data_IF_592902921323
#
_entry.id   IF_592902921323
#
_cell.length_a   1.000
_cell.length_b   1.000
_cell.length_c   1.000
_cell.angle_alpha   90.00
_cell.angle_beta   90.00
_cell.angle_gamma   90.00
#
_symmetry.space_group_name_H-M   'P 1'
#
loop_
_entity.id
_entity.type
_entity.pdbx_description
1 polymer ?
#
# COMPACT_ATOMS: atom_id res chain seq x y z
N UNK A 1 -12.30 -18.64 -0.51
CA UNK A 1 -11.18 -19.18 -1.20
C UNK A 1 -10.27 -17.76 -0.93
N UNK A 2 -9.24 -17.44 -0.86
CA UNK A 2 -8.10 -16.73 -1.43
C UNK A 2 -8.07 -16.48 -3.13
N UNK A 3 -7.56 -15.07 -3.22
CA UNK A 3 -7.99 -14.67 -4.54
C UNK A 3 -6.45 -13.84 -4.54
N UNK A 4 -6.22 -14.05 -6.07
CA UNK A 4 -4.84 -12.85 -6.20
C UNK A 4 -5.28 -11.56 -6.25
N UNK A 5 -4.25 -11.24 -6.20
CA UNK A 5 -3.89 -9.34 -6.15
C UNK A 5 -4.28 -9.32 -7.41
N UNK A 6 -4.31 -9.98 -8.53
CA UNK A 6 -4.38 -9.68 -10.42
C UNK A 6 -5.81 -9.40 -10.27
N UNK A 7 -6.70 -10.30 -9.73
CA UNK A 7 -8.23 -10.87 -10.20
C UNK A 7 -8.89 -9.76 -9.06
N UNK A 8 -8.38 -8.84 -8.10
CA UNK A 8 -8.69 -7.96 -7.29
C UNK A 8 -9.89 -7.18 -8.15
N UNK A 9 -11.04 -6.61 -8.04
CA UNK A 9 -11.74 -5.80 -8.74
C UNK A 9 -10.90 -3.90 -8.69
N UNK A 10 -11.47 -3.48 -9.32
CA UNK A 10 -10.86 -2.13 -9.11
C UNK A 10 -10.92 -1.55 -7.99
N UNK A 11 -9.86 -1.07 -7.40
CA UNK A 11 -9.63 -0.25 -6.04
C UNK A 11 -9.10 1.31 -6.13
N UNK A 12 -9.98 1.68 -5.06
CA UNK A 12 -10.23 3.17 -4.88
C UNK A 12 -9.47 3.66 -3.77
N UNK A 13 -8.50 2.93 -3.13
CA UNK A 13 -7.70 3.20 -2.20
C UNK A 13 -7.33 1.28 -1.78
N UNK A 14 -5.59 1.87 -0.67
CA UNK A 14 -5.04 1.08 0.00
C UNK A 14 -4.91 1.89 1.50
N UNK A 15 -5.28 0.77 2.34
CA UNK A 15 -4.90 1.20 3.32
C UNK A 15 -3.72 0.12 4.39
N UNK A 16 -3.33 0.74 5.47
CA UNK A 16 -1.96 0.13 5.74
C UNK A 16 -2.07 0.92 7.35
N UNK A 17 -2.30 -0.21 8.32
CA UNK A 17 -2.29 0.04 9.52
C UNK A 17 -0.54 0.35 10.41
N UNK A 18 -0.11 0.08 9.86
CA UNK A 18 1.34 0.19 10.39
C UNK A 18 2.43 -0.56 9.51
N UNK A 19 3.60 -0.59 10.07
CA UNK A 19 4.35 -1.33 9.30
C UNK A 19 5.00 -2.69 9.71
N UNK A 20 4.61 -3.54 10.46
CA UNK A 20 4.83 -5.03 10.85
C UNK A 20 4.54 -5.99 9.44
N UNK A 21 5.23 -6.75 9.25
CA UNK A 21 5.51 -7.80 8.36
C UNK A 21 3.83 -8.97 8.14
N UNK A 22 3.06 -8.38 9.30
CA UNK A 22 1.72 -9.12 9.14
C UNK A 22 0.44 -8.28 8.18
N UNK A 23 0.79 -7.16 8.49
CA UNK A 23 -0.13 -6.11 7.85
C UNK A 23 0.79 -5.18 6.47
N UNK A 24 2.57 -5.17 6.30
CA UNK A 24 3.02 -4.74 5.26
C UNK A 24 3.71 -5.49 4.80
N UNK A 25 3.18 -6.10 4.00
CA UNK A 25 3.99 -7.50 2.29
C UNK A 25 4.72 -6.71 1.32
N UNK A 26 5.66 -7.06 1.47
CA UNK A 26 6.48 -6.21 -0.18
C UNK A 26 6.14 -6.50 -1.03
N UNK A 27 5.75 -8.22 -1.36
CA UNK A 27 5.48 -8.49 -2.37
C UNK A 27 3.99 -8.05 -3.31
N UNK A 28 2.85 -7.59 -1.48
CA UNK A 28 2.09 -7.25 -1.76
C UNK A 28 1.94 -5.73 -2.45
N UNK A 29 2.61 -5.26 -1.84
CA UNK A 29 2.78 -3.52 -1.93
C UNK A 29 3.47 -3.31 -3.65
N UNK A 30 4.60 -3.84 -4.15
CA UNK A 30 5.38 -4.05 -5.36
C UNK A 30 3.99 -4.12 -6.27
N UNK A 31 3.03 -5.38 -6.00
CA UNK A 31 1.76 -5.32 -6.88
C UNK A 31 0.78 -4.58 -6.81
N UNK A 32 0.35 -4.21 -5.94
CA UNK A 32 -0.49 -2.61 -5.88
C UNK A 32 0.08 -1.53 -6.10
N UNK A 33 1.29 -1.34 -6.20
CA UNK A 33 2.00 -0.13 -6.69
C UNK A 33 1.63 0.48 -8.13
N UNK A 34 1.65 -1.16 -9.21
CA UNK A 34 1.63 -1.03 -10.34
C UNK A 34 -0.39 -0.60 -10.37
N UNK A 35 -1.38 -0.20 -9.50
CA UNK A 35 -2.23 -0.08 -10.19
C UNK A 35 -2.40 1.24 -9.19
N UNK A 36 -3.17 2.60 -10.03
CA UNK A 36 -2.81 3.32 -9.86
C UNK A 36 -4.11 4.26 -8.67
N UNK A 37 -4.25 3.79 -7.44
CA UNK A 37 -4.53 4.05 -6.19
C UNK A 37 -3.83 4.95 -5.39
N UNK A 38 -4.30 5.70 -4.52
CA UNK A 38 -3.42 6.23 -3.44
C UNK A 38 -3.52 5.12 -1.96
N UNK A 39 -2.59 5.43 -1.52
CA UNK A 39 -1.98 4.66 -0.19
C UNK A 39 -2.10 5.74 1.12
N UNK A 40 -2.49 4.73 1.93
CA UNK A 40 -3.21 5.73 2.98
C UNK A 40 -2.53 4.87 4.41
N UNK A 41 -1.85 5.63 5.15
CA UNK A 41 -0.76 5.06 5.92
C UNK A 41 -0.54 5.86 7.04
N UNK A 42 -0.22 4.96 8.21
CA UNK A 42 -0.10 5.95 9.57
C UNK A 42 1.53 6.41 9.19
N UNK A 43 1.77 7.22 10.11
CA UNK A 43 3.50 8.49 9.87
C UNK A 43 4.70 7.26 10.05
N UNK A 44 5.30 7.82 9.24
CA UNK A 44 6.47 7.12 9.20
C UNK A 44 6.43 6.00 8.18
N UNK A 45 5.63 5.20 7.55
CA UNK A 45 5.09 4.43 7.07
C UNK A 45 5.13 4.46 5.51
N UNK A 46 4.96 5.39 5.39
CA UNK A 46 5.64 6.16 4.15
C UNK A 46 6.99 5.83 3.22
N UNK A 47 7.47 6.11 4.30
CA UNK A 47 8.86 5.88 3.93
C UNK A 47 9.25 3.87 2.77
N UNK A 48 8.75 3.72 3.49
CA UNK A 48 8.64 1.98 3.43
C UNK A 48 8.23 1.71 2.06
N UNK A 49 7.03 2.41 1.18
CA UNK A 49 6.24 2.24 0.60
C UNK A 49 7.09 2.94 -0.98
N UNK A 50 7.46 4.56 -0.38
CA UNK A 50 8.22 5.10 -1.51
C UNK A 50 9.34 3.86 -1.74
N UNK A 51 9.91 3.79 -0.63
CA UNK A 51 11.49 2.55 -0.68
C UNK A 51 11.26 1.76 -2.29
N UNK A 52 9.95 0.84 -1.64
CA UNK A 52 9.04 -0.03 -2.33
C UNK A 52 8.55 0.69 -3.62
N UNK A 53 8.50 1.73 -3.94
CA UNK A 53 7.98 2.32 -5.50
C UNK A 53 6.61 2.45 -5.51
N UNK A 54 6.42 2.72 -4.53
CA UNK A 54 4.99 3.57 -4.36
C UNK A 54 5.20 5.28 -4.80
N UNK A 55 4.98 5.82 -5.80
CA UNK A 55 5.20 7.25 -6.26
C UNK A 55 4.76 8.16 -4.75
N UNK A 56 5.35 9.17 -3.90
CA UNK A 56 5.05 9.79 -2.91
C UNK A 56 4.10 10.61 -3.04
N UNK A 57 3.57 11.22 -4.60
CA UNK A 57 2.58 11.98 -4.38
C UNK A 57 1.05 10.88 -4.53
N UNK A 58 0.85 9.79 -4.68
CA UNK A 58 0.20 8.66 -4.16
C UNK A 58 0.41 8.64 -2.63
N UNK A 59 0.98 8.46 -1.80
CA UNK A 59 1.22 8.46 -0.24
C UNK A 59 0.75 9.62 0.14
N UNK A 60 -0.62 9.03 1.53
CA UNK A 60 -1.18 10.04 2.31
C UNK A 60 -0.90 9.33 3.71
N UNK A 61 -0.02 10.03 4.73
CA UNK A 61 0.43 9.87 5.49
C UNK A 61 -0.52 10.61 7.09
N UNK A 62 -1.53 10.35 7.81
CA UNK A 62 -2.33 10.47 8.89
C UNK A 62 -1.44 9.93 10.24
N UNK A 63 -1.92 11.06 10.83
CA UNK A 63 -1.73 11.43 12.65
C UNK A 63 -3.01 10.74 13.38
N UNK A 64 -3.74 9.06 13.16
CA UNK A 64 -4.92 9.13 13.60
C UNK A 64 -4.30 8.19 14.77
#
# INVERSE_FOLDING_TARGET
MPVAIEALPPLDAVLISHDHYDHLDYPSIRALAKRRVPFVTSLGVGLHLEAWGVPAERIVELDW
#
